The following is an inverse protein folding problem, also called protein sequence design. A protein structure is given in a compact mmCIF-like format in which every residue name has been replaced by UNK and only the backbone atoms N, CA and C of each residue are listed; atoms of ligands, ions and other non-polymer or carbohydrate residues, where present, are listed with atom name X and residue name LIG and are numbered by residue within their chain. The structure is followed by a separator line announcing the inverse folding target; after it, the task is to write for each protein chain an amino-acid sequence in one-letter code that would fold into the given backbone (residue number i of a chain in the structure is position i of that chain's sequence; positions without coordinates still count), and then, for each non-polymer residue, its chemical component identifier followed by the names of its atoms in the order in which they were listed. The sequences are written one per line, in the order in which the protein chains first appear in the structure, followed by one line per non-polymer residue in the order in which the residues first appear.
data_IF_857022938854
#
_entry.id   IF_857022938854
#
_cell.length_a   1.000
_cell.length_b   1.000
_cell.length_c   1.000
_cell.angle_alpha   90.00
_cell.angle_beta   90.00
_cell.angle_gamma   90.00
#
_symmetry.space_group_name_H-M   'P 1'
#
loop_
_entity.id
_entity.type
_entity.pdbx_description
1 polymer ?
#
# COMPACT_ATOMS: atom_id res chain seq x y z
N UNK A 1 8.12 20.57 4.59
CA UNK A 1 7.28 19.34 5.10
C UNK A 1 5.97 19.24 4.73
N UNK A 2 5.06 20.01 3.79
CA UNK A 2 4.06 19.69 3.48
C UNK A 2 4.14 19.00 1.55
N UNK A 3 5.47 18.70 1.69
CA UNK A 3 5.68 18.05 0.06
C UNK A 3 5.53 16.49 0.22
N UNK A 4 5.92 16.03 1.12
CA UNK A 4 5.37 14.07 1.31
C UNK A 4 4.17 13.83 0.98
N UNK A 5 3.20 14.80 2.07
CA UNK A 5 1.81 14.01 2.66
C UNK A 5 1.04 13.42 1.59
N UNK A 6 1.26 14.75 0.52
CA UNK A 6 0.11 14.58 -0.74
C UNK A 6 0.52 13.62 -1.55
N UNK A 7 1.40 13.08 -1.66
CA UNK A 7 1.96 11.52 -2.53
C UNK A 7 0.81 10.23 -1.83
N UNK A 8 1.20 10.47 -0.80
CA UNK A 8 0.54 9.22 -0.01
C UNK A 8 -1.12 9.30 0.00
N UNK A 9 -1.69 10.95 0.06
CA UNK A 9 -2.94 11.15 0.26
C UNK A 9 -3.58 10.66 -1.46
N UNK A 10 -2.85 10.97 -2.44
CA UNK A 10 -3.08 10.87 -3.78
C UNK A 10 -2.97 9.09 -3.57
N UNK A 11 -2.19 8.51 -3.65
CA UNK A 11 -1.85 7.08 -3.74
C UNK A 11 -3.01 6.54 -2.52
N UNK A 12 -3.73 6.85 -1.41
CA UNK A 12 -4.74 5.82 -0.60
C UNK A 12 -5.69 6.40 -1.63
N UNK A 13 -6.19 7.88 -2.06
CA UNK A 13 -7.45 8.26 -2.80
C UNK A 13 -7.41 7.13 -4.12
N UNK A 14 -6.45 7.40 -4.80
CA UNK A 14 -6.48 6.15 -5.78
C UNK A 14 -7.01 4.95 -5.16
N UNK A 15 -6.22 4.12 -4.38
CA UNK A 15 -6.65 2.61 -3.96
C UNK A 15 -7.66 2.59 -2.75
N UNK A 16 -8.82 3.52 -2.87
CA UNK A 16 -10.46 3.70 -2.20
C UNK A 16 -11.16 3.09 -3.19
N UNK A 17 -10.84 3.10 -4.70
CA UNK A 17 -11.61 2.58 -5.96
C UNK A 17 -10.99 1.31 -6.00
N UNK A 18 -12.53 0.40 -5.82
CA UNK A 18 -12.20 -0.87 -6.09
C UNK A 18 -11.73 -1.67 -6.97
N UNK A 19 -12.25 -0.84 -8.13
CA UNK A 19 -10.95 -1.52 -9.53
C UNK A 19 -9.78 -1.38 -9.30
N UNK A 20 -9.35 -0.21 -9.00
CA UNK A 20 -7.57 -0.32 -8.89
C UNK A 20 -7.25 -0.91 -8.25
N UNK A 21 -7.52 -1.02 -7.06
CA UNK A 21 -7.09 -1.96 -5.83
C UNK A 21 -7.02 -3.51 -6.38
N UNK A 22 -8.22 -3.88 -7.14
CA UNK A 22 -8.14 -5.01 -7.54
C UNK A 22 -7.06 -5.16 -9.54
N UNK A 23 -7.00 -4.19 -9.82
CA UNK A 23 -6.17 -4.45 -10.48
C UNK A 23 -4.23 -3.93 -10.46
N UNK A 24 -4.59 -3.86 -9.36
CA UNK A 24 -2.88 -3.90 -8.41
C UNK A 24 -2.61 -5.14 -8.04
N UNK A 25 -3.83 -5.99 -7.77
CA UNK A 25 -3.36 -7.21 -7.31
C UNK A 25 -3.30 -8.11 -8.04
N UNK A 26 -4.39 -8.27 -9.41
CA UNK A 26 -4.01 -8.73 -10.29
C UNK A 26 -2.93 -8.63 -10.84
N UNK A 27 -1.83 -7.51 -11.12
CA UNK A 27 -0.71 -7.35 -11.43
C UNK A 27 0.15 -7.71 -10.65
N UNK A 28 0.32 -7.64 -9.54
CA UNK A 28 1.12 -8.62 -8.57
C UNK A 28 1.20 -9.89 -8.72
N UNK A 29 -0.02 -11.02 -8.17
CA UNK A 29 0.14 -11.76 -8.25
C UNK A 29 -0.56 -13.01 -9.72
N UNK A 30 -0.62 -12.31 -10.34
CA UNK A 30 -0.74 -12.88 -11.93
C UNK A 30 -2.44 -13.29 -12.00
N UNK A 31 -3.34 -12.78 -11.68
CA UNK A 31 -4.54 -13.42 -11.19
C UNK A 31 -5.41 -12.10 -12.54
N UNK A 32 -7.12 -12.22 -12.48
CA UNK A 32 -7.71 -11.67 -13.72
C UNK A 32 -9.18 -11.07 -13.05
N UNK A 33 -9.29 -11.74 -11.91
CA UNK A 33 -10.22 -10.91 -11.27
C UNK A 33 -11.24 -9.80 -12.35
N UNK A 34 -12.34 -9.72 -12.06
CA UNK A 34 -13.08 -8.76 -12.96
C UNK A 34 -13.95 -7.95 -12.51
N UNK A 35 -14.73 -8.37 -11.28
CA UNK A 35 -15.59 -8.05 -10.39
C UNK A 35 -15.48 -7.11 -9.26
N UNK A 36 -14.92 -5.81 -9.14
CA UNK A 36 -14.63 -5.38 -7.64
C UNK A 36 -15.44 -5.18 -6.76
N UNK A 37 -16.74 -5.77 -6.69
CA UNK A 37 -17.80 -5.82 -5.58
C UNK A 37 -16.79 -7.17 -4.53
N UNK A 38 -15.80 -7.96 -5.31
CA UNK A 38 -15.17 -9.00 -4.97
C UNK A 38 -14.16 -8.24 -3.65
N UNK A 39 -13.67 -7.08 -3.83
CA UNK A 39 -12.99 -5.81 -3.14
C UNK A 39 -13.62 -5.90 -1.51
N UNK A 40 -13.64 -6.11 -0.43
CA UNK A 40 -13.72 -5.82 0.72
C UNK A 40 -12.80 -4.92 1.45
N UNK A 41 -12.95 -3.17 1.40
CA UNK A 41 -12.12 -2.40 2.03
C UNK A 41 -12.17 -2.60 3.54
N UNK A 42 -10.67 -2.52 4.02
CA UNK A 42 -10.71 -2.29 5.07
C UNK A 42 -8.99 -1.34 5.75
N UNK A 43 -9.26 -0.57 5.04
CA UNK A 43 -8.42 0.84 5.51
C UNK A 43 -8.39 0.85 7.12
N UNK A 44 -7.44 1.28 6.99
CA UNK A 44 -7.36 2.25 8.61
C UNK A 44 -7.69 3.50 8.37
N UNK A 45 -8.80 4.02 9.49
CA UNK A 45 -8.64 5.35 9.39
C UNK A 45 -9.46 5.96 10.92
N UNK A 46 -8.51 5.39 11.35
CA UNK A 46 -8.77 5.09 13.06
C UNK A 46 -8.12 6.16 14.06
N UNK A 47 -8.94 6.97 14.94
CA UNK A 47 -7.89 7.80 15.54
C UNK A 47 -8.20 7.33 17.01
N UNK A 48 -8.80 5.95 17.25
CA UNK A 48 -9.15 5.19 18.29
C UNK A 48 -8.13 4.52 19.05
N UNK A 49 -6.58 4.52 18.48
CA UNK A 49 -5.50 4.30 19.15
C UNK A 49 -4.61 4.88 19.57
N UNK A 50 -4.07 5.12 20.66
CA UNK A 50 -2.93 5.69 21.35
C UNK A 50 -1.89 6.44 20.86
N UNK A 51 -1.12 5.64 19.16
CA UNK A 51 -0.58 5.90 18.09
C UNK A 51 -1.47 5.65 17.12
N UNK A 52 -1.37 6.96 16.40
CA UNK A 52 -1.79 7.15 15.13
C UNK A 52 -1.80 6.50 13.82
N UNK A 53 -2.76 5.16 14.05
CA UNK A 53 -2.58 3.77 13.00
C UNK A 53 -3.33 4.20 11.80
N UNK A 54 -2.58 4.90 10.38
CA UNK A 54 -2.82 4.76 9.58
C UNK A 54 -2.11 4.16 8.37
N UNK A 55 -2.73 3.70 7.74
CA UNK A 55 -2.34 2.87 6.55
C UNK A 55 -2.88 3.57 5.11
N UNK A 56 -1.82 3.03 3.98
CA UNK A 56 -2.58 3.86 3.00
C UNK A 56 -3.72 3.20 2.72
N UNK A 57 -3.91 1.61 2.14
CA UNK A 57 -4.64 1.22 1.94
C UNK A 57 -4.79 -0.15 2.65
N UNK A 58 -6.07 -0.84 2.60
CA UNK A 58 -6.18 -2.04 2.76
C UNK A 58 -7.42 -2.58 2.28
N UNK A 59 -7.22 -4.24 2.03
CA UNK A 59 -8.29 -4.84 1.32
C UNK A 59 -8.48 -6.39 1.35
N UNK A 60 -9.66 -6.73 1.33
CA UNK A 60 -9.63 -8.28 1.71
C UNK A 60 -10.50 -8.39 -0.02
N UNK A 61 -9.72 -9.69 -0.79
CA UNK A 61 -9.97 -10.40 -2.12
C UNK A 61 -9.56 -11.94 -2.36
N UNK A 62 -10.73 -12.73 -2.28
CA UNK A 62 -10.86 -14.42 -2.24
C UNK A 62 -9.13 -14.09 -0.59
N UNK A 63 -9.92 -14.18 0.34
CA UNK A 63 -9.32 -14.40 1.34
C UNK A 63 -7.94 -14.26 1.76
N UNK A 64 -7.32 -13.68 0.56
CA UNK A 64 -6.08 -12.59 0.89
C UNK A 64 -6.20 -11.24 1.48
N UNK A 65 -6.02 -10.75 2.39
CA UNK A 65 -5.90 -9.29 3.11
C UNK A 65 -4.02 -8.96 2.69
N UNK A 66 -4.45 -7.58 1.44
CA UNK A 66 -3.20 -6.94 0.79
C UNK A 66 -3.74 -5.77 1.85
N UNK A 67 -2.01 -5.42 2.49
CA UNK A 67 -1.82 -4.00 2.59
C UNK A 67 -1.23 -3.59 1.76
N UNK A 68 -1.24 -2.75 1.39
CA UNK A 68 -0.77 -1.75 0.07
C UNK A 68 0.11 -0.19 0.69
N UNK A 69 1.30 -0.21 1.34
CA UNK A 69 1.67 1.45 1.91
C UNK A 69 2.60 2.23 0.27
N UNK A 70 2.48 3.28 0.46
CA UNK A 70 3.20 3.77 -0.02
C UNK A 70 4.55 4.71 0.22
N UNK A 71 5.75 4.83 -0.01
CA UNK A 71 7.01 5.57 0.50
C UNK A 71 7.68 6.08 -0.44
N UNK A 72 8.10 7.36 -0.01
CA UNK A 72 8.40 8.15 -0.81
C UNK A 72 10.27 8.56 -0.10
N UNK A 73 10.00 7.66 0.54
CA UNK A 73 11.80 7.53 1.45
C UNK A 73 11.99 6.19 1.87
N UNK A 74 13.23 5.39 1.89
CA UNK A 74 13.28 4.50 2.54
C UNK A 74 13.37 4.61 3.80
N UNK A 75 12.59 3.60 3.79
CA UNK A 75 11.86 3.16 5.87
C UNK A 75 11.64 1.75 5.92
N UNK A 76 13.02 1.44 6.86
CA UNK A 76 13.08 -0.24 7.43
C UNK A 76 12.27 -0.24 8.40
N UNK A 77 11.91 0.07 8.96
CA UNK A 77 10.14 0.12 9.73
C UNK A 77 9.18 -0.45 9.31
N UNK A 78 9.05 -0.59 8.14
CA UNK A 78 7.78 -1.56 7.82
C UNK A 78 7.21 -2.49 8.15
N UNK A 79 8.00 -3.51 8.22
CA UNK A 79 7.40 -4.77 8.86
C UNK A 79 7.00 -4.38 10.31
N UNK A 80 7.33 -3.42 11.25
CA UNK A 80 7.09 -3.46 12.64
C UNK A 80 5.68 -2.56 12.19
N UNK A 81 5.27 -1.93 11.48
CA UNK A 81 4.19 -0.42 11.31
C UNK A 81 3.29 -2.09 10.60
N UNK A 82 3.41 -2.75 9.53
CA UNK A 82 2.31 -3.60 9.02
C UNK A 82 2.04 -4.46 10.35
N UNK A 83 2.41 -4.98 10.96
CA UNK A 83 2.22 -5.85 12.31
C UNK A 83 1.57 -5.40 12.51
N UNK A 84 1.73 -4.15 13.34
CA UNK A 84 0.95 -3.58 13.91
C UNK A 84 -0.81 -2.74 13.33
N UNK A 85 -0.73 -2.93 11.73
CA UNK A 85 -2.05 -2.68 11.01
C UNK A 85 -2.51 -3.95 10.76
N UNK A 86 -1.50 -4.84 10.44
CA UNK A 86 -2.44 -6.10 10.70
C UNK A 86 -3.53 -6.09 11.98
N UNK A 87 -2.48 -6.21 12.79
CA UNK A 87 -2.98 -6.75 14.21
C UNK A 87 -4.78 -6.17 14.76
N UNK A 88 -4.43 -4.53 14.08
CA UNK A 88 -5.63 -3.51 13.67
C UNK A 88 -6.70 -4.33 13.25
N UNK A 89 -6.39 -4.35 11.99
CA UNK A 89 -7.35 -4.81 11.13
C UNK A 89 -8.26 -6.34 11.41
N UNK A 90 -7.05 -7.42 11.75
CA UNK A 90 -8.13 -8.43 12.17
C UNK A 90 -9.09 -8.19 13.90
N UNK A 91 -8.00 -7.46 14.60
CA UNK A 91 -8.95 -7.49 15.37
C UNK A 91 -10.41 -6.59 15.21
N UNK A 92 -10.33 -5.74 14.44
CA UNK A 92 -11.62 -5.23 14.30
C UNK A 92 -12.48 -6.11 13.52
N UNK A 93 -12.26 -6.55 12.59
CA UNK A 93 -12.81 -7.78 12.03
C UNK A 93 -13.60 -9.21 12.94
N UNK A 94 -12.56 -9.32 13.94
CA UNK A 94 -12.92 -10.25 15.07
C UNK A 94 -14.50 -9.61 15.82
N UNK A 95 -14.57 -8.20 16.57
CA UNK A 95 -15.28 -7.97 16.86
C UNK A 95 -16.51 -7.47 16.15
N UNK A 96 -16.40 -6.77 14.56
CA UNK A 96 -17.28 -6.79 14.02
C UNK A 96 -18.76 -8.08 13.64
N UNK A 97 -17.34 -8.90 13.15
CA UNK A 97 -18.26 -10.86 13.51
C UNK A 97 -18.23 -11.45 14.61
N UNK A 98 -18.44 -10.75 15.94
CA UNK A 98 -18.82 -11.19 17.06
C UNK A 98 -17.99 -12.09 17.53
N UNK A 99 -16.81 -12.58 16.71
CA UNK A 99 -16.01 -14.14 17.15
C UNK A 99 -15.29 -14.08 18.41
N UNK A 100 -15.46 -15.38 19.02
CA UNK A 100 -14.74 -15.77 20.27
C UNK A 100 -13.33 -15.82 20.20
N UNK A 101 -12.61 -15.37 20.21
CA UNK A 101 -11.08 -15.95 20.16
C UNK A 101 -10.70 -16.48 21.35
N UNK A 102 -11.39 -16.87 22.41
CA UNK A 102 -11.12 -17.31 23.80
C UNK A 102 -12.07 -19.06 23.63
N UNK A 103 -12.97 -19.49 22.60
CA UNK A 103 -13.81 -20.69 22.39
C UNK A 103 -12.68 -21.65 21.87
N UNK A 104 -13.40 -22.65 22.02
CA UNK A 104 -12.55 -23.92 21.34
C UNK A 104 -12.01 -24.42 20.29
N UNK A 105 -12.36 -23.62 19.12
CA UNK A 105 -11.99 -23.71 17.73
C UNK A 105 -11.53 -22.61 17.46
N UNK A 106 -10.60 -23.36 16.09
CA UNK A 106 -9.48 -21.95 15.63
C UNK A 106 -10.40 -21.04 14.40
N UNK A 107 -10.24 -19.94 14.83
CA UNK A 107 -10.78 -18.97 14.01
C UNK A 107 -9.84 -18.54 12.54
N UNK A 108 -10.53 -18.77 11.43
CA UNK A 108 -9.73 -18.70 10.24
C UNK A 108 -9.43 -17.06 10.08
N UNK A 109 -8.40 -16.59 9.74
CA UNK A 109 -8.53 -15.30 9.21
C UNK A 109 -7.57 -15.09 7.96
N UNK A 110 -7.87 -14.00 6.89
CA UNK A 110 -7.45 -13.91 5.71
C UNK A 110 -5.57 -14.06 5.79
N UNK A 111 -5.39 -14.56 4.49
CA UNK A 111 -3.89 -14.92 4.56
C UNK A 111 -3.19 -13.41 3.90
N UNK A 112 -2.57 -12.89 5.11
CA UNK A 112 -1.80 -11.30 4.90
C UNK A 112 -0.45 -11.65 3.58
N UNK A 113 -0.95 -10.40 3.24
CA UNK A 113 0.50 -9.57 2.33
C UNK A 113 0.48 -8.29 2.50
N UNK A 114 1.55 -7.98 2.79
CA UNK A 114 2.60 -6.61 2.67
C UNK A 114 3.52 -6.15 1.47
N UNK A 115 2.94 -5.40 0.91
CA UNK A 115 3.25 -4.60 -0.18
C UNK A 115 3.57 -3.10 -0.26
N UNK A 116 4.76 -2.64 -0.34
CA UNK A 116 5.72 -1.70 -0.35
C UNK A 116 5.50 -0.91 -1.62
N UNK A 117 4.88 -0.13 -1.76
CA UNK A 117 5.45 1.17 -3.51
C UNK A 117 6.37 2.19 -2.94
N UNK A 118 7.89 1.83 -3.37
CA UNK A 118 8.74 2.55 -3.61
C UNK A 118 8.93 3.45 -4.60
N UNK A 119 8.66 4.90 -4.16
CA UNK A 119 8.92 5.74 -5.31
C UNK A 119 10.05 6.94 -4.71
N UNK A 120 10.71 6.62 -4.13
CA UNK A 120 12.17 7.54 -3.66
C UNK A 120 13.25 8.13 -4.47
N UNK A 121 13.59 9.03 -3.84
CA UNK A 121 14.80 10.19 -4.55
C UNK A 121 16.14 8.95 -5.07
N UNK A 122 16.21 8.16 -3.63
CA UNK A 122 17.50 7.53 -3.53
C UNK A 122 17.50 5.66 -4.76
N UNK A 123 18.12 5.85 -5.28
CA UNK A 123 18.26 4.56 -5.73
C UNK A 123 18.01 3.52 -5.36
N UNK A 124 17.48 2.62 -5.43
CA UNK A 124 17.16 0.84 -4.91
C UNK A 124 16.74 -0.07 -6.28
N UNK A 125 17.12 -1.21 -5.87
CA UNK A 125 16.70 -2.35 -6.33
C UNK A 125 15.40 -2.61 -6.92
N UNK A 126 14.66 -2.95 -8.42
CA UNK A 126 13.40 -3.15 -8.35
C UNK A 126 12.43 -3.76 -6.98
N UNK A 127 12.80 -4.77 -6.77
CA UNK A 127 12.43 -5.58 -5.92
C UNK A 127 13.26 -5.82 -5.24
N UNK A 128 13.05 -5.81 -3.22
CA UNK A 128 13.38 -5.96 -2.52
C UNK A 128 12.79 -6.76 -1.16
N UNK A 129 13.31 -7.17 -0.04
CA UNK A 129 12.24 -7.15 0.95
C UNK A 129 13.04 -6.87 2.08
N UNK A 130 12.15 -6.85 2.99
CA UNK A 130 11.97 -5.98 4.95
C UNK A 130 11.69 -6.81 5.29
N UNK A 131 12.62 -7.46 6.52
CA UNK A 131 12.03 -8.36 7.54
C UNK A 131 12.12 -7.65 8.62
N UNK A 132 10.79 -8.36 9.06
CA UNK A 132 10.83 -7.90 10.88
C UNK A 132 11.91 -8.72 11.97
N UNK A 133 12.37 -9.72 11.69
CA UNK A 133 13.29 -9.77 12.27
C UNK A 133 15.00 -9.04 12.35
N UNK A 134 14.54 -8.14 10.85
CA UNK A 134 16.15 -6.76 11.34
C UNK A 134 15.67 -5.74 11.94
N UNK A 135 14.45 -5.83 12.65
CA UNK A 135 14.07 -5.15 13.77
C UNK A 135 14.29 -5.84 15.22
N UNK A 136 14.60 -6.80 15.28
CA UNK A 136 15.18 -7.54 16.51
C UNK A 136 16.25 -6.60 17.52
N UNK A 137 16.19 -6.73 18.41
CA UNK A 137 17.57 -6.28 19.83
C UNK A 137 18.35 -7.56 19.47
N UNK A 138 18.49 -8.25 19.00
CA UNK A 138 19.05 -9.46 19.25
C UNK A 138 18.78 -10.63 17.82
N UNK A 139 19.72 -10.65 17.06
CA UNK A 139 19.99 -11.23 15.41
C UNK A 139 19.40 -13.05 16.18
N UNK A 140 18.35 -13.38 15.27
CA UNK A 140 18.42 -15.17 15.14
C UNK A 140 17.79 -15.42 14.09
N UNK A 141 18.29 -16.91 13.87
CA UNK A 141 17.92 -17.45 12.49
C UNK A 141 17.02 -18.22 12.11
N UNK A 142 15.74 -18.18 13.52
CA UNK A 142 14.72 -19.11 13.60
C UNK A 142 13.88 -18.54 14.62
N UNK A 143 13.66 -17.16 14.05
CA UNK A 143 12.70 -16.10 14.79
C UNK A 143 11.30 -16.50 14.86
N UNK A 144 10.95 -16.58 16.51
CA UNK A 144 9.08 -17.16 16.71
C UNK A 144 7.94 -16.61 15.69
N UNK A 145 8.16 -15.25 14.97
CA UNK A 145 7.75 -14.85 14.69
C UNK A 145 8.32 -13.90 13.18
N UNK A 146 7.84 -14.19 12.32
CA UNK A 146 8.72 -13.04 10.87
C UNK A 146 7.22 -12.67 9.71
N UNK A 147 7.46 -11.43 9.77
CA UNK A 147 6.72 -10.64 8.45
C UNK A 147 7.65 -10.33 7.81
N UNK A 148 7.54 -10.23 6.19
CA UNK A 148 8.07 -9.92 5.31
C UNK A 148 7.46 -8.62 4.32
N UNK A 149 7.65 -7.45 4.26
CA UNK A 149 6.87 -6.40 2.83
C UNK A 149 8.07 -6.73 1.85
N UNK A 150 7.14 -7.16 1.07
CA UNK A 150 7.66 -6.80 -0.45
C UNK A 150 8.05 -5.40 -0.88
N UNK A 151 8.81 -4.56 -1.42
CA UNK A 151 9.26 -3.94 -1.73
C UNK A 151 8.87 -3.77 -3.39
N UNK A 152 8.24 -2.79 -3.93
CA UNK A 152 8.80 -2.49 -5.48
C UNK A 152 8.81 -1.24 -6.07
N UNK A 153 9.58 -0.82 -6.29
CA UNK A 153 10.42 0.35 -6.50
C UNK A 153 9.61 0.90 -8.04
N UNK A 154 8.63 0.88 -7.64
CA UNK A 154 7.40 2.12 -9.23
C UNK A 154 8.50 3.41 -9.72
N UNK A 155 9.52 3.16 -9.45
CA UNK A 155 10.12 4.77 -10.51
C UNK A 155 10.36 4.60 -12.27
N UNK A 156 10.49 5.77 -12.60
CA UNK A 156 10.82 5.13 -14.36
C UNK A 156 11.50 4.76 -14.35
N UNK A 157 11.46 3.59 -15.33
CA UNK A 157 12.65 2.83 -15.52
C UNK A 157 12.82 1.34 -14.52
N UNK A 158 12.12 1.75 -13.76
CA UNK A 158 11.99 0.27 -12.57
C UNK A 158 10.69 -0.63 -12.77
N UNK A 159 10.53 -1.73 -12.42
CA UNK A 159 9.81 -2.79 -12.65
C UNK A 159 9.09 -2.63 -13.72
N UNK A 160 9.36 -2.51 -15.10
CA UNK A 160 8.82 -2.24 -16.04
C UNK A 160 7.46 -3.35 -16.34
N UNK A 161 7.87 -5.06 -15.91
CA UNK A 161 6.83 -5.70 -16.29
C UNK A 161 5.90 -5.71 -15.38
N UNK A 162 5.59 -5.11 -13.92
CA UNK A 162 4.68 -4.63 -13.13
C UNK A 162 3.95 -3.44 -13.89
N UNK A 163 4.87 -2.51 -13.94
CA UNK A 163 3.93 -1.23 -14.74
C UNK A 163 3.70 -1.51 -15.78
N UNK A 164 3.67 -2.15 -16.57
CA UNK A 164 3.18 -2.60 -18.29
C UNK A 164 1.74 -3.15 -17.94
N UNK A 165 1.62 -3.70 -16.55
CA UNK A 165 0.24 -4.29 -16.51
C UNK A 165 -0.55 -3.97 -15.79
N UNK A 166 -0.45 -2.79 -15.33
CA UNK A 166 -0.79 -2.35 -14.03
C UNK A 166 -1.03 -0.63 -14.83
N UNK A 167 -2.06 -0.38 -15.36
CA UNK A 167 -2.28 1.37 -15.15
C UNK A 167 -2.68 2.15 -14.41
N UNK A 168 -3.08 1.51 -13.00
CA UNK A 168 -3.09 2.71 -11.96
C UNK A 168 -1.50 3.32 -11.40
N UNK A 169 -0.47 1.87 -11.46
CA UNK A 169 0.41 1.77 -10.87
C UNK A 169 1.55 3.01 -12.17
N UNK A 170 1.00 2.98 -13.50
CA UNK A 170 1.87 4.01 -13.94
C UNK A 170 1.64 5.06 -14.16
N UNK A 171 0.04 5.26 -14.23
CA UNK A 171 -0.51 6.91 -14.11
C UNK A 171 0.05 7.41 -12.71
N UNK A 172 0.23 6.84 -11.60
CA UNK A 172 0.87 6.80 -10.27
C UNK A 172 2.66 7.93 -10.41
N UNK A 173 2.98 6.42 -11.10
CA UNK A 173 4.26 7.04 -11.46
C UNK A 173 4.69 7.92 -12.09
N UNK A 174 3.93 8.61 -13.34
CA UNK A 174 4.20 9.65 -14.04
C UNK A 174 3.73 10.76 -13.84
N UNK A 175 2.23 11.09 -12.71
CA UNK A 175 1.85 11.64 -12.07
C UNK A 175 3.38 12.66 -10.85
N UNK A 176 3.43 11.42 -10.21
CA UNK A 176 4.49 11.69 -9.36
C UNK A 176 5.95 12.13 -10.20
N UNK A 177 6.49 11.73 -10.98
CA UNK A 177 7.63 12.35 -12.32
C UNK A 177 7.08 13.80 -12.86
N UNK A 178 5.88 14.05 -13.17
CA UNK A 178 5.54 15.01 -13.27
C UNK A 178 5.81 15.85 -12.46
N UNK A 179 5.27 15.98 -11.33
CA UNK A 179 5.40 16.68 -9.93
C UNK A 179 6.62 17.28 -9.41
N UNK A 180 7.37 16.09 -9.45
CA UNK A 180 9.02 16.20 -9.05
C UNK A 180 9.93 17.64 -10.20
N UNK A 181 9.45 16.92 -11.62
CA UNK A 181 10.23 18.09 -12.46
C UNK A 181 9.29 19.52 -12.32
N UNK A 182 8.19 19.67 -12.55
CA UNK A 182 7.85 21.24 -12.06
C UNK A 182 8.30 21.81 -10.43
N UNK A 183 8.37 20.71 -9.79
CA UNK A 183 9.32 21.50 -8.46
C UNK A 183 10.80 21.71 -9.10
N UNK A 184 11.13 21.24 -9.49
CA UNK A 184 12.25 21.48 -9.52
C UNK A 184 12.62 22.91 -10.57
N UNK A 185 11.67 22.79 -11.51
CA UNK A 185 11.45 24.08 -12.51
C UNK A 185 10.81 25.32 -11.74
N UNK A 186 10.15 24.96 -11.15
CA UNK A 186 9.41 26.14 -10.26
C UNK A 186 9.47 26.89 -9.02
N UNK A 187 10.35 25.56 -8.04
CA UNK A 187 10.88 26.12 -6.42
C UNK A 187 9.37 26.24 -5.40
N UNK A 188 8.53 26.47 -6.44
CA UNK A 188 7.11 26.58 -5.66
C UNK A 188 5.87 25.75 -5.96
N UNK A 189 5.20 25.32 -4.83
CA UNK A 189 4.12 24.39 -4.86
C UNK A 189 2.87 25.14 -5.21
N UNK A 190 2.60 26.71 -5.09
CA UNK A 190 1.64 27.11 -5.68
C UNK A 190 1.18 26.99 -6.67
N UNK A 191 2.13 26.79 -7.96
CA UNK A 191 1.19 26.60 -9.53
C UNK A 191 0.91 24.99 -9.90
N UNK A 192 0.76 24.08 -8.86
CA UNK A 192 0.00 22.69 -9.03
C UNK A 192 -1.57 22.96 -8.98
N UNK A 193 -1.99 24.08 -8.64
CA UNK A 193 -3.28 24.15 -8.56
C UNK A 193 -4.06 24.07 -10.12
N UNK A 194 -3.31 23.95 -11.20
CA UNK A 194 -3.42 23.85 -12.56
C UNK A 194 -3.71 22.17 -13.17
N UNK A 195 -3.46 21.39 -12.44
CA UNK A 195 -3.45 20.15 -12.82
C UNK A 195 -5.14 19.63 -12.88
N UNK A 196 -5.70 19.70 -13.73
CA UNK A 196 -6.93 19.41 -13.65
C UNK A 196 -6.47 17.99 -14.00
N UNK A 197 -7.19 16.92 -13.04
CA UNK A 197 -6.88 15.57 -13.33
C UNK A 197 -8.29 15.07 -14.09
N UNK A 198 -8.41 15.20 -16.06
CA UNK A 198 -9.49 15.00 -16.48
C UNK A 198 -9.96 13.43 -16.54
N UNK A 199 -11.43 13.72 -15.96
CA UNK A 199 -12.30 12.45 -15.83
C UNK A 199 -12.53 11.90 -16.96
N UNK A 200 -12.54 10.71 -16.92
CA UNK A 200 -12.51 10.10 -18.54
C UNK A 200 -13.93 10.69 -19.02
N UNK A 201 -13.69 11.00 -20.13
CA UNK A 201 -14.79 11.38 -20.67
C UNK A 201 -16.21 10.37 -20.87
N UNK A 202 -17.39 9.99 -20.55
CA UNK A 202 -17.98 9.14 -20.47
C UNK A 202 -18.61 9.66 -22.34
N UNK A 203 -18.37 8.95 -23.06
CA UNK A 203 -18.82 8.48 -24.46
C UNK A 203 -20.27 8.10 -24.48
N UNK A 204 -21.04 8.84 -24.66
CA UNK A 204 -22.76 8.66 -25.52
C UNK A 204 -22.19 7.80 -26.25
#
# INVERSE_FOLDING_TARGET
MANKEYKSDVFSMLLQDKKRAMEIYNAINGTDYDDPELVEMTTLDDKSFSLTVRNDASFILDANLSLYEHQSTYCPNMPLRDLLYFASIIQKRIKAQKRDIYGGRILKIPVPHFVVFYNGKEDAPDQYDLRLSDAFEKETEDPEIELVCHVYNINSGKNTPLLSKCQTLREYMYFVDMVRKNNEISGNLEDLSLIHISEPTRRS
#
